data_IF_546347973795
#
_entry.id   IF_546347973795
#
_cell.length_a   1.000
_cell.length_b   1.000
_cell.length_c   1.000
_cell.angle_alpha   90.00
_cell.angle_beta   90.00
_cell.angle_gamma   90.00
#
_symmetry.space_group_name_H-M   'P 1'
#
loop_
_entity.id
_entity.type
_entity.pdbx_description
1 polymer ?
#
# COMPACT_ATOMS: atom_id res chain seq x y z
N UNK A 1 10.57 -35.90 -2.63
CA UNK A 1 9.80 -34.87 -3.48
C UNK A 1 9.01 -33.89 -2.45
N UNK A 2 9.84 -32.96 -2.35
CA UNK A 2 9.28 -32.24 -1.51
C UNK A 2 8.17 -31.31 -2.41
N UNK A 3 6.87 -31.22 -1.66
CA UNK A 3 6.15 -30.63 -2.29
C UNK A 3 6.37 -29.00 -1.56
N UNK A 4 6.40 -28.18 -3.37
CA UNK A 4 6.83 -26.46 -2.59
C UNK A 4 5.06 -25.88 -2.72
N UNK A 5 4.67 -25.95 -1.52
CA UNK A 5 3.81 -25.01 -0.89
C UNK A 5 4.29 -23.85 -1.22
N UNK A 6 3.20 -23.50 -2.70
CA UNK A 6 3.45 -22.07 -2.99
C UNK A 6 2.90 -20.94 -1.81
N UNK A 7 4.12 -20.68 -1.13
CA UNK A 7 3.89 -19.45 0.13
C UNK A 7 2.71 -18.19 -0.63
N UNK A 8 1.57 -17.90 0.08
CA UNK A 8 0.50 -17.11 -0.57
C UNK A 8 1.56 -15.91 -1.00
N UNK A 9 1.42 -15.46 -1.96
CA UNK A 9 1.85 -14.16 -2.32
C UNK A 9 1.29 -13.28 -1.66
N UNK A 10 1.89 -12.94 -0.12
CA UNK A 10 1.94 -11.53 0.31
C UNK A 10 3.02 -10.68 -0.49
N UNK A 11 2.97 -9.68 -1.52
CA UNK A 11 3.51 -8.92 -1.46
C UNK A 11 5.29 -8.34 -0.39
N UNK A 12 5.12 -8.84 0.27
CA UNK A 12 6.37 -8.64 1.15
C UNK A 12 7.71 -8.97 0.71
N UNK A 13 8.28 -8.06 0.45
CA UNK A 13 9.73 -8.05 -0.22
C UNK A 13 9.95 -7.42 -1.65
N UNK A 14 8.34 -7.14 -2.40
CA UNK A 14 8.85 -6.86 -3.38
C UNK A 14 9.10 -5.62 -3.96
N UNK A 15 9.07 -4.63 -2.98
CA UNK A 15 9.92 -3.29 -2.88
C UNK A 15 11.46 -4.13 -3.08
N UNK A 16 11.68 -4.79 -2.22
CA UNK A 16 13.21 -5.16 -1.93
C UNK A 16 14.05 -6.08 -2.82
N UNK A 17 13.14 -6.82 -3.53
CA UNK A 17 13.43 -7.95 -4.34
C UNK A 17 13.17 -7.35 -5.97
N UNK A 18 12.47 -7.31 -5.93
CA UNK A 18 11.72 -6.58 -7.22
C UNK A 18 11.32 -5.51 -7.99
N UNK A 19 11.95 -4.19 -6.90
CA UNK A 19 11.52 -3.15 -7.83
C UNK A 19 12.98 -2.56 -7.34
N UNK A 20 14.15 -2.59 -8.17
CA UNK A 20 15.07 -2.15 -8.21
C UNK A 20 15.77 -0.54 -8.11
N UNK A 21 14.78 0.19 -8.47
CA UNK A 21 14.40 2.01 -7.96
C UNK A 21 14.04 2.16 -7.19
N UNK A 22 13.24 0.99 -6.10
CA UNK A 22 12.31 0.87 -4.48
C UNK A 22 11.33 2.36 -5.29
N UNK A 23 10.93 2.49 -6.45
CA UNK A 23 9.84 3.88 -6.60
C UNK A 23 9.09 4.12 -5.32
N UNK A 24 8.28 3.27 -5.20
CA UNK A 24 7.25 3.34 -3.95
C UNK A 24 7.67 4.32 -2.65
N UNK A 25 9.04 3.84 -2.42
CA UNK A 25 9.73 4.44 -1.06
C UNK A 25 10.38 5.82 -1.36
N UNK A 26 10.50 5.95 -2.95
CA UNK A 26 11.89 6.81 -3.37
C UNK A 26 10.96 7.90 -3.95
N UNK A 27 9.71 8.22 -4.11
CA UNK A 27 8.79 8.89 -4.75
C UNK A 27 8.91 10.16 -3.51
N UNK A 28 9.52 11.49 -3.55
CA UNK A 28 9.01 12.76 -3.01
C UNK A 28 7.57 12.92 -2.78
N UNK A 29 7.47 13.70 -1.82
CA UNK A 29 5.36 14.39 -2.22
C UNK A 29 4.55 13.37 -2.08
N UNK A 30 4.89 12.05 -1.65
CA UNK A 30 4.01 10.72 -1.50
C UNK A 30 2.70 11.37 -0.71
N UNK A 31 1.44 11.25 -1.21
CA UNK A 31 0.27 11.15 -0.69
C UNK A 31 0.68 10.53 1.27
N UNK A 32 0.29 11.49 1.91
CA UNK A 32 0.60 10.88 3.35
C UNK A 32 0.18 9.13 3.79
N UNK A 33 0.41 8.22 3.86
CA UNK A 33 0.51 6.71 3.89
C UNK A 33 -0.84 6.81 5.15
N UNK A 34 -2.22 6.45 5.04
CA UNK A 34 -2.90 6.16 6.06
C UNK A 34 -2.57 5.23 7.44
N UNK A 35 -2.25 5.49 8.69
CA UNK A 35 -2.44 4.45 8.96
C UNK A 35 -3.26 4.61 10.42
N UNK A 36 -3.65 3.01 11.27
CA UNK A 36 -4.61 3.40 12.09
C UNK A 36 -3.85 2.99 13.24
N UNK A 37 -5.09 3.01 14.77
CA UNK A 37 -4.54 2.75 16.34
C UNK A 37 -3.60 1.43 15.89
N UNK A 38 -3.91 0.51 15.52
CA UNK A 38 -3.45 -1.30 16.32
C UNK A 38 -1.81 -0.83 15.17
N UNK A 39 -1.91 -0.37 14.22
CA UNK A 39 -0.21 -0.14 13.30
C UNK A 39 0.46 0.60 13.99
N UNK A 40 -0.27 1.74 14.64
CA UNK A 40 0.46 2.78 15.07
C UNK A 40 1.63 1.95 16.36
N UNK A 41 0.41 1.32 17.29
CA UNK A 41 0.81 0.37 18.25
C UNK A 41 2.48 -0.46 17.42
N UNK A 42 1.71 -1.69 16.72
CA UNK A 42 3.03 -2.49 16.37
C UNK A 42 4.15 -1.49 15.45
N UNK A 43 4.05 -0.23 14.74
CA UNK A 43 5.45 0.22 14.25
C UNK A 43 6.20 0.84 15.71
N UNK A 44 5.74 1.14 16.75
CA UNK A 44 6.08 1.87 17.56
C UNK A 44 7.05 0.68 18.25
N UNK A 45 6.54 -0.20 18.46
CA UNK A 45 7.06 -1.30 19.01
C UNK A 45 8.14 -1.51 18.22
N UNK A 46 7.97 -1.94 16.90
CA UNK A 46 9.04 -2.31 15.91
C UNK A 46 10.40 -1.42 15.93
N UNK A 47 9.76 -0.11 16.38
CA UNK A 47 10.84 1.05 15.58
C UNK A 47 12.03 1.51 16.55
N UNK A 48 10.74 1.46 18.05
CA UNK A 48 11.19 2.36 19.35
C UNK A 48 10.85 3.76 18.93
N UNK A 49 9.88 4.19 17.83
CA UNK A 49 9.59 5.82 17.42
C UNK A 49 8.68 6.14 18.02
N UNK A 50 8.37 7.24 18.36
CA UNK A 50 6.57 7.31 18.90
C UNK A 50 5.91 8.83 17.51
N UNK A 51 7.21 9.56 17.82
CA UNK A 51 6.93 10.85 17.23
C UNK A 51 7.00 10.44 15.41
N UNK A 52 6.31 9.61 14.84
CA UNK A 52 5.72 9.13 13.38
C UNK A 52 4.64 9.56 12.32
N UNK A 53 3.77 9.83 13.02
CA UNK A 53 2.71 10.24 12.34
C UNK A 53 2.11 11.39 12.67
N UNK A 54 1.05 12.03 12.49
CA UNK A 54 0.23 13.09 11.94
C UNK A 54 -1.63 12.38 12.65
N UNK A 55 -2.13 13.36 13.20
CA UNK A 55 -3.60 13.00 13.27
C UNK A 55 -4.48 13.94 12.62
N UNK A 56 -5.25 14.14 11.96
CA UNK A 56 -6.14 14.96 11.77
C UNK A 56 -7.58 14.97 11.62
N UNK A 57 -8.47 15.46 12.45
CA UNK A 57 -9.55 14.69 12.82
C UNK A 57 -9.54 13.39 13.60
N UNK A 58 -10.09 12.20 13.09
CA UNK A 58 -10.12 10.74 13.01
C UNK A 58 -8.84 9.94 12.64
N UNK A 59 -8.46 10.90 11.58
CA UNK A 59 -7.72 10.40 10.95
C UNK A 59 -6.30 10.43 11.27
N UNK A 60 -5.13 9.41 10.75
CA UNK A 60 -3.83 8.91 11.24
C UNK A 60 -3.06 9.06 9.61
N UNK A 61 -2.05 9.83 9.48
CA UNK A 61 -1.02 9.39 8.70
C UNK A 61 0.55 9.75 8.95
N UNK A 62 1.34 9.07 8.38
CA UNK A 62 2.84 8.84 8.40
C UNK A 62 3.42 9.90 7.80
N UNK A 63 4.20 10.55 8.82
CA UNK A 63 4.50 11.72 8.84
C UNK A 63 5.34 11.87 7.79
N UNK A 64 5.73 12.97 6.53
CA UNK A 64 6.88 13.23 5.72
C UNK A 64 7.53 14.18 6.53
N UNK A 65 9.06 13.74 5.80
CA UNK A 65 10.67 14.65 6.71
C UNK A 65 10.48 16.23 5.60
N UNK A 66 11.04 17.23 5.95
CA UNK A 66 11.21 18.39 5.22
C UNK A 66 11.98 18.16 4.01
N UNK A 67 12.77 17.27 3.75
CA UNK A 67 13.06 16.97 2.05
C UNK A 67 11.80 16.08 1.58
N UNK A 68 10.63 15.81 2.07
CA UNK A 68 9.85 15.30 1.09
C UNK A 68 9.58 13.72 0.93
N UNK A 69 10.60 12.90 1.94
CA UNK A 69 10.41 11.81 1.97
C UNK A 69 9.94 11.47 3.07
N UNK A 70 9.08 9.83 2.87
CA UNK A 70 8.72 8.91 4.58
C UNK A 70 9.67 9.51 5.35
N UNK A 71 8.90 9.62 6.83
CA UNK A 71 9.87 9.42 7.81
C UNK A 71 10.64 8.25 8.05
N UNK A 72 9.96 7.20 7.55
CA UNK A 72 10.91 5.57 7.26
C UNK A 72 11.81 5.45 6.76
N UNK A 73 11.59 6.32 5.43
CA UNK A 73 12.75 5.90 3.97
C UNK A 73 14.39 6.84 4.75
N UNK A 74 15.10 5.41 4.42
CA UNK A 74 16.74 5.09 4.76
C UNK A 74 17.36 6.13 3.61
N UNK A 75 18.29 6.86 3.21
CA UNK A 75 18.11 7.72 2.51
C UNK A 75 19.75 7.32 1.84
N UNK A 76 20.32 6.75 2.88
CA UNK A 76 21.83 5.73 2.29
C UNK A 76 21.69 4.88 1.82
N UNK A 77 20.85 3.72 2.65
CA UNK A 77 20.65 2.87 2.08
C UNK A 77 19.53 2.73 0.88
N UNK A 78 18.58 3.46 0.67
CA UNK A 78 17.67 3.66 0.06
C UNK A 78 16.12 2.38 0.47
N UNK A 79 15.97 2.20 1.82
CA UNK A 79 15.17 1.39 2.18
C UNK A 79 14.09 1.67 2.86
N UNK A 80 12.87 0.80 3.17
CA UNK A 80 12.22 1.13 4.24
C UNK A 80 12.88 0.84 5.52
N UNK A 81 12.88 1.26 6.95
CA UNK A 81 13.35 1.00 8.37
C UNK A 81 12.38 0.82 9.17
N UNK A 82 11.19 0.26 8.31
CA UNK A 82 10.48 -0.37 9.22
C UNK A 82 9.42 -1.41 8.05
N UNK A 83 9.78 -1.76 7.30
CA UNK A 83 9.61 -3.28 5.87
C UNK A 83 8.82 -3.83 6.29
N UNK A 84 9.08 -4.50 7.75
CA UNK A 84 8.18 -6.03 8.27
C UNK A 84 7.43 -5.37 8.77
N UNK A 85 6.85 -4.11 9.34
CA UNK A 85 5.66 -3.92 9.92
C UNK A 85 4.81 -2.80 9.13
N UNK A 86 5.37 -2.60 7.76
CA UNK A 86 5.00 -1.28 7.10
C UNK A 86 3.40 -1.20 7.11
N UNK A 87 2.58 -0.02 7.14
CA UNK A 87 1.41 -0.01 7.02
C UNK A 87 0.47 -0.56 5.57
N UNK A 88 -0.55 -1.29 6.10
CA UNK A 88 -1.58 -2.01 4.98
C UNK A 88 -1.36 -1.10 3.67
N UNK A 89 -1.23 0.18 3.42
CA UNK A 89 -1.50 0.19 2.07
C UNK A 89 0.14 0.09 0.94
N UNK A 90 1.24 0.50 2.24
CA UNK A 90 2.71 0.40 1.10
C UNK A 90 2.65 -1.43 1.60
N UNK A 91 1.74 -1.88 2.06
CA UNK A 91 1.87 -3.63 2.36
C UNK A 91 1.18 -4.24 0.97
N UNK A 92 0.22 -3.76 0.37
CA UNK A 92 -0.19 -4.11 -0.78
C UNK A 92 0.73 -3.54 -2.11
N UNK A 93 1.25 -2.97 -2.08
CA UNK A 93 1.88 -2.47 -2.93
C UNK A 93 2.62 -3.55 -4.45
N UNK A 94 2.51 -3.38 -5.79
CA UNK A 94 2.51 -2.34 -6.56
C UNK A 94 0.92 -2.45 -7.01
N UNK A 95 -0.02 -2.13 -6.03
CA UNK A 95 -1.74 -2.49 -6.15
C UNK A 95 -2.02 -1.59 -5.19
N UNK A 96 -3.27 -0.54 -5.65
CA UNK A 96 -3.64 0.31 -5.00
C UNK A 96 -5.20 0.30 -5.60
N UNK A 97 -6.19 1.24 -4.45
CA UNK A 97 -7.59 1.22 -4.95
C UNK A 97 -8.22 2.63 -4.99
N UNK A 98 -8.85 2.78 -6.10
CA UNK A 98 -9.76 4.22 -6.08
C UNK A 98 -10.93 3.74 -5.47
N UNK A 99 -11.85 4.80 -4.45
CA UNK A 99 -13.18 4.44 -3.71
C UNK A 99 -14.35 5.62 -4.27
N UNK A 100 -14.96 5.50 -5.07
CA UNK A 100 -16.07 6.68 -5.03
C UNK A 100 -17.62 5.98 -3.98
N UNK A 101 -17.94 6.67 -3.32
CA UNK A 101 -18.67 6.03 -2.13
C UNK A 101 -18.72 4.91 -1.85
N UNK A 102 -19.68 3.63 -2.04
CA UNK A 102 -19.52 1.99 -1.62
C UNK A 102 -19.32 1.69 -2.47
N UNK A 103 -18.17 1.74 -3.40
CA UNK A 103 -17.38 1.74 -5.22
C UNK A 103 -16.38 1.56 -4.78
N UNK A 104 -15.39 0.06 -5.25
CA UNK A 104 -14.55 0.05 -5.39
C UNK A 104 -13.73 -0.21 -6.45
N UNK A 105 -12.42 0.38 -6.80
CA UNK A 105 -12.19 -0.46 -7.87
C UNK A 105 -10.24 -0.61 -7.58
N UNK A 106 -9.84 -1.19 -8.71
CA UNK A 106 -8.51 -1.99 -7.91
C UNK A 106 -7.45 -1.19 -9.52
N UNK A 107 -6.08 -1.06 -9.04
CA UNK A 107 -4.91 -0.55 -9.69
C UNK A 107 -4.07 -0.78 -9.61
N UNK A 108 -3.35 -0.97 -10.60
CA UNK A 108 -2.00 -1.20 -10.79
C UNK A 108 -0.73 -0.09 -11.16
N UNK A 109 0.29 0.57 -10.02
CA UNK A 109 1.30 1.06 -10.58
C UNK A 109 2.68 0.76 -11.52
N UNK A 110 1.97 1.64 -12.77
CA UNK A 110 3.38 0.98 -13.64
C UNK A 110 4.49 1.56 -13.47
N UNK A 111 5.24 0.35 -12.43
CA UNK A 111 6.58 0.21 -12.00
C UNK A 111 7.09 -0.74 -12.43
N UNK A 112 8.34 -1.12 -12.66
CA UNK A 112 9.21 -2.13 -13.39
C UNK A 112 8.81 -3.58 -13.04
N UNK A 113 7.94 -3.77 -11.74
CA UNK A 113 7.41 -5.19 -11.43
C UNK A 113 6.39 -5.37 -11.94
N UNK A 114 5.30 -4.29 -11.83
CA UNK A 114 3.89 -4.73 -12.57
C UNK A 114 4.06 -4.86 -14.01
N UNK A 115 5.10 -4.74 -14.75
CA UNK A 115 5.51 -5.20 -16.01
C UNK A 115 5.50 -6.27 -16.21
N UNK A 116 6.03 -7.22 -15.33
CA UNK A 116 5.93 -8.91 -15.07
C UNK A 116 4.85 -9.25 -14.54
N UNK A 117 3.54 -8.99 -14.53
CA UNK A 117 2.43 -9.77 -13.77
C UNK A 117 1.73 -10.23 -15.29
N UNK A 118 1.48 -11.35 -15.20
CA UNK A 118 0.29 -11.83 -15.88
C UNK A 118 -1.26 -11.57 -15.42
N UNK A 119 -2.48 -11.37 -16.47
CA UNK A 119 -3.73 -10.47 -15.78
C UNK A 119 -3.88 -11.65 -14.59
N UNK A 120 -4.01 -12.80 -14.95
CA UNK A 120 -4.63 -14.33 -14.44
C UNK A 120 -3.49 -13.77 -12.86
N UNK A 121 -2.47 -13.97 -12.84
CA UNK A 121 -1.73 -13.83 -11.35
C UNK A 121 -2.38 -12.47 -10.61
N UNK A 122 -2.38 -11.12 -11.08
CA UNK A 122 -3.23 -9.99 -10.93
C UNK A 122 -4.43 -11.07 -10.35
N UNK A 123 -5.01 -10.63 -10.89
CA UNK A 123 -6.25 -11.56 -10.10
C UNK A 123 -6.79 -12.29 -9.23
N UNK A 124 -5.34 -13.55 -9.11
CA UNK A 124 -5.13 -14.35 -8.00
C UNK A 124 -4.72 -13.21 -6.93
N UNK A 125 -4.14 -12.18 -7.04
CA UNK A 125 -3.46 -11.56 -5.83
C UNK A 125 -4.72 -10.55 -5.38
N UNK A 126 -5.33 -10.24 -6.01
CA UNK A 126 -6.41 -8.80 -5.97
C UNK A 126 -7.41 -10.03 -4.85
N UNK A 127 -7.74 -10.98 -5.34
CA UNK A 127 -8.91 -12.09 -5.05
C UNK A 127 -8.63 -12.91 -3.68
N UNK A 128 -7.38 -12.54 -3.85
CA UNK A 128 -6.37 -12.99 -1.95
C UNK A 128 -6.85 -11.36 -1.19
N UNK A 129 -6.56 -10.81 -1.71
CA UNK A 129 -6.12 -8.94 -1.14
C UNK A 129 -7.99 -8.95 -0.76
N UNK A 130 -9.26 -9.01 -1.25
CA UNK A 130 -10.57 -9.07 -1.24
C UNK A 130 -10.62 -10.12 0.04
N UNK A 131 -9.92 -10.84 -0.02
CA UNK A 131 -10.50 -12.12 0.93
C UNK A 131 -10.10 -12.21 2.03
N UNK A 132 -8.93 -11.90 2.45
CA UNK A 132 -8.24 -11.86 3.62
C UNK A 132 -7.95 -10.69 4.24
N UNK A 133 -8.15 -9.56 3.46
CA UNK A 133 -8.20 -8.10 4.08
C UNK A 133 -9.15 -7.33 3.77
N UNK A 134 -9.97 -7.32 4.13
CA UNK A 134 -11.11 -6.58 3.10
C UNK A 134 -11.24 -5.75 4.60
N UNK A 135 -11.60 -6.06 5.65
CA UNK A 135 -11.53 -5.08 6.48
C UNK A 135 -10.51 -3.90 6.56
N UNK A 136 -8.69 -4.24 6.38
CA UNK A 136 -8.13 -3.82 6.08
C UNK A 136 -8.63 -2.41 4.96
N UNK A 137 -8.88 -2.78 3.69
CA UNK A 137 -9.77 -1.87 2.86
C UNK A 137 -10.45 -0.74 3.49
N UNK A 138 -11.78 -1.06 4.36
CA UNK A 138 -12.80 -0.62 4.98
C UNK A 138 -11.99 0.64 6.01
N UNK A 139 -11.00 0.36 7.05
CA UNK A 139 -10.42 1.25 7.30
C UNK A 139 -9.36 2.30 6.61
N UNK A 140 -9.09 2.03 5.18
CA UNK A 140 -8.52 3.04 4.21
C UNK A 140 -9.18 3.66 3.32
N UNK A 141 -10.66 3.29 3.22
CA UNK A 141 -11.79 3.53 2.44
C UNK A 141 -11.76 5.12 1.79
N UNK A 142 -11.65 5.62 3.04
CA UNK A 142 -11.97 7.40 2.39
C UNK A 142 -10.71 7.70 2.24
N UNK A 143 -9.40 7.20 1.96
CA UNK A 143 -7.98 7.86 1.61
C UNK A 143 -8.09 7.62 0.68
N UNK A 144 -8.80 6.49 -0.24
CA UNK A 144 -8.33 5.81 -1.40
C UNK A 144 -8.55 6.71 -2.81
N UNK A 145 -8.98 8.25 -2.66
CA UNK A 145 -9.14 9.07 -3.28
C UNK A 145 -8.20 10.30 -3.58
N UNK A 146 -6.80 10.39 -3.11
CA UNK A 146 -6.61 11.86 -3.09
C UNK A 146 -5.57 12.28 -4.06
N UNK A 147 -4.74 10.44 -4.84
CA UNK A 147 -3.76 10.83 -6.01
C UNK A 147 -4.46 10.48 -6.89
N UNK A 148 -5.53 9.67 -7.44
CA UNK A 148 -5.94 9.43 -8.18
C UNK A 148 -7.08 9.51 -9.29
N UNK A 149 -6.31 10.19 -10.56
CA UNK A 149 -7.77 10.74 -11.38
C UNK A 149 -7.78 9.90 -12.63
N UNK A 150 -9.46 9.05 -12.62
CA UNK A 150 -9.62 7.83 -13.08
C UNK A 150 -9.41 7.92 -14.49
N UNK A 151 -10.05 10.02 -14.78
CA UNK A 151 -10.05 10.32 -15.87
C UNK A 151 -8.82 10.74 -17.04
N UNK A 152 -7.57 10.86 -16.14
CA UNK A 152 -6.02 10.69 -16.34
C UNK A 152 -5.44 9.90 -15.82
N UNK A 153 -5.15 8.52 -16.22
CA UNK A 153 -4.38 7.76 -15.89
C UNK A 153 -2.79 7.76 -15.58
N UNK A 154 -2.20 8.50 -15.69
CA UNK A 154 -0.62 8.73 -15.73
C UNK A 154 -0.17 8.19 -14.53
N UNK A 155 0.84 6.93 -14.91
CA UNK A 155 1.22 6.33 -14.34
C UNK A 155 0.69 4.88 -13.43
N UNK A 156 -0.59 4.25 -14.06
CA UNK A 156 -1.04 3.51 -13.89
C UNK A 156 -2.10 2.84 -14.49
N UNK A 157 -2.55 1.90 -14.03
CA UNK A 157 -2.97 1.03 -14.86
C UNK A 157 -4.49 0.76 -14.36
N UNK A 158 -6.14 1.04 -14.26
CA UNK A 158 -7.32 0.62 -13.80
C UNK A 158 -7.23 -1.37 -13.90
N UNK A 159 -7.65 -1.56 -12.99
CA UNK A 159 -8.01 -3.02 -13.26
C UNK A 159 -9.66 -3.40 -13.11
N UNK A 160 -9.68 -4.52 -12.33
CA UNK A 160 -11.03 -4.79 -11.78
C UNK A 160 -11.58 -3.86 -10.86
N UNK A 161 -13.26 -3.68 -10.78
CA UNK A 161 -14.12 -3.38 -9.36
C UNK A 161 -13.56 -4.27 -8.69
N UNK A 162 -13.64 -3.99 -7.58
CA UNK A 162 -13.54 -5.03 -6.10
C UNK A 162 -14.76 -5.53 -5.96
N UNK A 163 -14.33 -6.30 -5.30
CA UNK A 163 -15.64 -6.95 -4.70
C UNK A 163 -15.48 -7.18 -3.03
N UNK A 164 -15.42 -5.86 -3.09
CA UNK A 164 -15.58 -5.32 -1.38
C UNK A 164 -16.56 -4.11 -1.37
N UNK A 165 -17.55 -4.03 -0.47
CA UNK A 165 -18.98 -3.31 -0.74
C UNK A 165 -19.03 -2.86 0.99
N UNK A 166 -18.36 -1.14 1.19
CA UNK A 166 -18.09 -0.77 2.74
C UNK A 166 -19.71 -0.66 3.29
N UNK A 167 -19.79 -1.31 4.75
CA UNK A 167 -21.59 -1.28 4.85
C UNK A 167 -21.25 0.02 5.98
N UNK A 168 -21.42 1.57 5.42
CA UNK A 168 -21.00 2.88 6.09
C UNK A 168 -22.50 2.51 6.82
N UNK A 169 -22.64 2.41 8.30
CA UNK A 169 -23.36 2.84 9.01
C UNK A 169 -24.23 4.34 9.32
#
# INVERSE_FOLDING_TARGET
>A
MMNSEKKPLIASGICQAHCPTRWCCSVQCFVPVPVYPEQIQTIEQFSGKKDFYEKTGSDYTLKTRENQYCIFFDDQKKECGIYPVRPFDCLIYPFDFYAKGNEGWWLVWDCPYSQYLSLDHIDQILTHFETRYAQEFFRIWDYANDSIDPDNPEGFRMLRKMNLTPHFR
#
